data_IF_963214149814
#
_entry.id   IF_963214149814
#
_cell.length_a   1.000
_cell.length_b   1.000
_cell.length_c   1.000
_cell.angle_alpha   90.00
_cell.angle_beta   90.00
_cell.angle_gamma   90.00
#
_symmetry.space_group_name_H-M   'P 1'
#
loop_
_entity.id
_entity.type
_entity.pdbx_description
1 polymer ?
#
# COMPACT_ATOMS: atom_id res chain seq x y z
N UNK A 1 5.75 6.63 -6.53
CA UNK A 1 4.74 6.67 -5.23
C UNK A 1 4.26 5.45 -5.37
N UNK A 2 3.72 5.82 -3.71
CA UNK A 2 2.82 4.30 -3.98
C UNK A 2 1.69 4.78 -2.29
N UNK A 3 0.22 4.47 -2.48
CA UNK A 3 -0.62 4.39 -1.38
C UNK A 3 -1.10 2.74 -1.16
N UNK A 4 -1.14 2.97 -0.20
CA UNK A 4 -1.83 1.99 0.82
C UNK A 4 -2.87 1.83 1.37
N UNK A 5 -4.09 1.11 1.09
CA UNK A 5 -5.68 1.28 1.49
C UNK A 5 -6.04 0.11 2.22
N UNK A 6 -6.83 0.23 3.21
CA UNK A 6 -7.53 -0.72 4.33
C UNK A 6 -8.76 -1.48 3.49
N UNK A 7 -9.26 -2.34 3.97
CA UNK A 7 -10.17 -2.73 3.29
C UNK A 7 -11.77 -2.46 3.02
N UNK A 8 -11.81 -0.71 3.67
CA UNK A 8 -13.00 0.12 3.69
C UNK A 8 -12.34 1.16 2.50
N UNK A 9 -11.21 1.01 2.03
CA UNK A 9 -10.60 1.90 1.02
C UNK A 9 -10.18 3.69 1.37
N UNK A 10 -9.81 3.60 2.67
CA UNK A 10 -9.15 4.26 3.28
C UNK A 10 -7.50 4.44 2.91
N UNK A 11 -6.99 5.61 2.28
CA UNK A 11 -5.22 5.91 2.56
C UNK A 11 -4.54 5.68 3.82
N UNK A 12 -4.09 4.53 4.25
CA UNK A 12 -3.54 4.44 5.41
C UNK A 12 -1.81 4.88 5.71
N UNK A 13 -1.69 4.45 4.55
CA UNK A 13 -0.24 5.11 3.78
C UNK A 13 0.25 5.58 2.64
N UNK A 14 0.89 6.10 2.15
CA UNK A 14 1.29 6.48 1.30
C UNK A 14 3.30 7.07 1.44
N UNK A 15 3.74 7.30 0.10
CA UNK A 15 4.98 7.76 -0.08
C UNK A 15 5.57 7.86 -1.15
N UNK A 16 6.70 7.91 -1.77
CA UNK A 16 7.93 7.38 -2.55
C UNK A 16 8.27 5.93 -2.39
N UNK A 17 8.28 5.11 -4.18
CA UNK A 17 8.34 4.17 -4.39
C UNK A 17 10.09 3.68 -4.23
N UNK A 18 10.44 3.03 -2.82
CA UNK A 18 12.13 2.57 -2.52
C UNK A 18 11.26 1.08 -2.90
N UNK A 19 12.62 0.30 -2.62
CA UNK A 19 12.95 -0.88 -2.35
C UNK A 19 12.39 -1.96 -1.65
N UNK A 20 11.82 -1.05 -0.28
CA UNK A 20 11.11 -1.45 1.07
C UNK A 20 9.67 -0.87 1.30
N UNK A 21 8.83 -1.06 1.99
CA UNK A 21 7.72 -0.42 2.53
C UNK A 21 8.01 -0.79 3.70
N UNK A 22 7.86 -0.08 5.04
CA UNK A 22 7.51 -0.42 6.41
C UNK A 22 6.07 -0.20 6.33
N UNK A 23 5.48 -1.16 6.93
CA UNK A 23 4.23 -1.89 7.55
C UNK A 23 4.04 -2.21 8.77
N UNK A 24 5.04 -1.97 9.79
CA UNK A 24 5.09 -2.30 11.01
C UNK A 24 3.95 -1.41 12.17
N UNK A 25 3.50 -0.31 11.41
CA UNK A 25 2.17 0.62 12.15
C UNK A 25 1.29 0.30 11.46
N UNK A 26 1.51 -0.47 11.00
CA UNK A 26 -0.34 -1.10 10.05
C UNK A 26 -1.18 -2.04 11.42
N UNK A 27 -2.44 -1.97 11.28
CA UNK A 27 -2.93 -2.64 12.37
C UNK A 27 -3.53 -4.51 11.35
N UNK A 28 -3.39 -5.36 11.90
CA UNK A 28 -3.57 -6.89 11.03
C UNK A 28 -5.09 -6.16 10.48
N UNK A 29 -4.88 -7.23 9.02
CA UNK A 29 -5.90 -7.07 7.89
C UNK A 29 -5.66 -6.70 6.98
N UNK A 30 -6.13 -7.22 5.65
CA UNK A 30 -6.46 -6.83 4.34
C UNK A 30 -6.22 -5.48 3.96
N UNK A 31 -5.21 -5.58 3.18
CA UNK A 31 -4.69 -4.02 2.67
C UNK A 31 -4.56 -4.10 0.75
N UNK A 32 -4.31 -3.13 0.55
CA UNK A 32 -4.21 -3.13 -0.84
C UNK A 32 -2.93 -1.75 -1.27
N UNK A 33 -2.24 -2.48 -1.76
CA UNK A 33 -0.56 -1.62 -2.35
C UNK A 33 -0.82 -1.26 -3.75
N UNK A 34 -0.85 0.41 -3.49
CA UNK A 34 -1.10 0.98 -5.32
C UNK A 34 0.46 1.53 -5.54
N UNK A 35 0.90 1.34 -6.23
CA UNK A 35 2.05 1.80 -7.36
C UNK A 35 1.78 2.33 -8.29
N UNK A 36 2.13 3.62 -8.23
CA UNK A 36 1.87 4.70 -9.64
C UNK A 36 3.03 5.00 -9.97
N UNK A 37 3.44 4.74 -11.45
CA UNK A 37 4.88 4.83 -12.05
C UNK A 37 4.13 5.69 -12.91
N UNK A 38 5.02 6.50 -14.10
CA UNK A 38 4.62 7.54 -14.84
C UNK A 38 3.57 6.95 -16.07
N UNK A 39 3.97 5.91 -16.52
CA UNK A 39 3.36 4.42 -17.94
C UNK A 39 2.64 3.52 -16.74
N UNK A 40 2.61 3.08 -15.44
CA UNK A 40 1.67 2.10 -14.85
C UNK A 40 1.25 2.19 -13.73
N UNK A 41 0.00 1.93 -13.35
CA UNK A 41 -0.86 1.62 -12.33
C UNK A 41 0.00 0.02 -11.41
N UNK A 42 -0.07 0.07 -10.53
CA UNK A 42 0.26 -1.56 -10.36
C UNK A 42 -0.70 -1.41 -9.34
N UNK A 43 -1.58 -2.31 -8.44
CA UNK A 43 -2.24 -2.93 -7.16
C UNK A 43 -1.88 -4.39 -7.08
N UNK A 44 -1.96 -4.35 -5.87
CA UNK A 44 -1.46 -5.77 -5.46
C UNK A 44 -2.31 -5.84 -3.60
N UNK A 45 -2.77 -7.11 -3.45
CA UNK A 45 -3.58 -7.39 -2.30
C UNK A 45 -2.72 -7.67 -1.36
N UNK A 46 -2.34 -7.30 0.20
CA UNK A 46 -1.38 -8.40 1.43
C UNK A 46 -2.73 -8.66 2.14
N UNK A 47 -1.82 -9.43 3.01
CA UNK A 47 -2.63 -9.66 4.65
C UNK A 47 -1.55 -9.37 5.43
N UNK A 48 -1.84 -8.30 6.59
CA UNK A 48 -0.58 -8.39 7.82
C UNK A 48 -1.27 -9.19 8.65
N UNK A 49 -0.30 -10.09 9.28
CA UNK A 49 -0.78 -11.29 9.94
C UNK A 49 0.09 -11.21 11.79
#
# INVERSE_FOLDING_TARGET
NYEIYNAIGQVVAKGKLESTIDVADLELGVYLIKFNNESKTITKRFIKN
#
